data_IF_704818802743
#
_entry.id   IF_704818802743
#
_cell.length_a   1.000
_cell.length_b   1.000
_cell.length_c   1.000
_cell.angle_alpha   90.00
_cell.angle_beta   90.00
_cell.angle_gamma   90.00
#
_symmetry.space_group_name_H-M   'P 1'
#
loop_
_entity.id
_entity.type
_entity.pdbx_description
1 polymer ?
#
# COMPACT_ATOMS: atom_id res chain seq x y z
N UNK A 1 14.71 11.67 -1.69
CA UNK A 1 15.08 10.31 -1.12
C UNK A 1 14.07 9.92 -0.54
N UNK A 2 14.34 8.72 -0.18
CA UNK A 2 13.01 8.14 0.96
C UNK A 2 14.24 7.62 2.21
N UNK A 3 14.15 7.76 3.12
CA UNK A 3 14.63 7.56 4.50
C UNK A 3 13.88 6.35 5.36
N UNK A 4 14.36 5.38 5.07
CA UNK A 4 14.07 4.13 5.94
C UNK A 4 13.98 4.40 6.93
N UNK A 5 13.22 4.23 7.87
CA UNK A 5 12.38 4.02 9.67
C UNK A 5 13.80 3.68 10.45
N UNK A 6 14.64 2.86 9.94
CA UNK A 6 15.21 2.43 10.83
C UNK A 6 17.07 2.73 10.93
N UNK A 7 17.03 4.21 9.71
CA UNK A 7 17.79 4.87 9.70
C UNK A 7 17.48 6.18 10.09
N UNK A 8 16.52 6.64 10.34
CA UNK A 8 15.73 8.18 10.78
C UNK A 8 16.09 7.88 12.37
N UNK A 9 16.53 9.32 12.73
CA UNK A 9 16.66 9.40 14.01
C UNK A 9 15.49 9.99 14.50
N UNK A 10 15.19 9.11 15.83
CA UNK A 10 13.55 9.52 16.36
C UNK A 10 13.05 10.72 16.73
N UNK A 11 14.27 11.67 17.47
CA UNK A 11 13.85 12.90 17.48
C UNK A 11 13.86 13.46 16.16
N UNK A 12 14.25 13.48 15.51
CA UNK A 12 14.34 14.07 14.20
C UNK A 12 12.64 13.60 13.47
N UNK A 13 12.37 12.24 13.34
CA UNK A 13 11.45 11.76 12.89
C UNK A 13 10.17 12.43 13.65
N UNK A 14 10.03 12.95 15.05
CA UNK A 14 9.08 13.18 15.63
C UNK A 14 8.98 14.75 15.77
N UNK A 15 9.80 15.36 15.21
CA UNK A 15 9.43 17.26 14.94
C UNK A 15 8.85 17.35 13.79
N UNK A 16 8.17 18.44 14.68
CA UNK A 16 6.72 19.13 14.48
C UNK A 16 7.06 20.73 13.91
N UNK A 17 6.39 20.72 13.01
CA UNK A 17 6.32 22.00 11.74
C UNK A 17 5.71 23.00 12.61
N UNK A 18 5.19 24.60 12.48
CA UNK A 18 4.50 26.01 12.87
C UNK A 18 3.31 25.35 12.90
N UNK A 19 2.38 24.71 12.02
CA UNK A 19 1.23 24.25 11.57
C UNK A 19 0.58 23.44 12.28
N UNK A 20 1.35 22.60 13.42
CA UNK A 20 1.29 21.32 14.43
C UNK A 20 1.61 19.89 13.54
N UNK A 21 1.88 19.80 12.24
CA UNK A 21 1.77 18.42 11.69
C UNK A 21 3.59 18.12 11.58
N UNK A 22 3.96 16.78 11.40
CA UNK A 22 5.23 16.39 11.00
C UNK A 22 6.05 17.03 10.41
N UNK A 23 6.98 17.26 10.62
CA UNK A 23 8.00 17.84 9.18
C UNK A 23 8.43 17.10 8.50
N UNK A 24 8.21 15.54 8.72
CA UNK A 24 8.18 14.76 7.55
C UNK A 24 6.89 13.50 7.81
N UNK A 25 6.20 14.36 7.30
CA UNK A 25 5.00 13.89 6.78
C UNK A 25 4.05 12.69 5.47
N UNK A 26 5.05 12.81 4.69
CA UNK A 26 5.05 12.23 3.70
C UNK A 26 5.54 10.75 3.36
N UNK A 27 4.79 10.09 4.00
CA UNK A 27 4.84 8.13 4.45
C UNK A 27 5.15 7.40 3.27
N UNK A 28 5.87 7.12 2.55
CA UNK A 28 6.31 6.10 1.38
C UNK A 28 5.37 5.03 2.13
N UNK A 29 4.46 4.43 1.13
CA UNK A 29 3.53 3.42 1.22
C UNK A 29 3.64 1.96 0.09
N UNK A 30 5.41 2.23 -0.43
CA UNK A 30 5.90 1.14 -1.47
C UNK A 30 4.80 0.99 -2.41
N UNK A 31 4.01 2.17 -2.94
CA UNK A 31 3.55 2.30 -4.10
C UNK A 31 3.91 3.21 -5.26
N UNK A 32 4.81 3.00 -6.29
CA UNK A 32 5.66 3.76 -7.28
C UNK A 32 4.89 3.49 -8.95
N UNK A 33 5.45 4.83 -9.69
CA UNK A 33 4.62 4.81 -10.42
C UNK A 33 6.24 4.94 -11.12
N UNK A 34 6.62 4.01 -12.22
CA UNK A 34 7.99 4.56 -13.51
C UNK A 34 7.47 4.37 -14.96
N UNK A 35 7.90 4.88 -15.50
CA UNK A 35 8.40 4.84 -17.04
C UNK A 35 9.14 3.64 -17.19
N UNK A 36 8.42 2.82 -18.78
CA UNK A 36 9.51 1.92 -19.03
C UNK A 36 10.80 1.76 -19.42
N UNK A 37 11.35 3.37 -19.84
CA UNK A 37 12.39 4.13 -20.34
C UNK A 37 13.42 3.98 -18.62
N UNK A 38 12.36 4.68 -17.83
CA UNK A 38 13.36 4.54 -16.48
C UNK A 38 13.61 3.58 -15.67
N UNK A 39 13.14 2.32 -16.11
CA UNK A 39 13.32 1.19 -15.61
C UNK A 39 14.18 0.44 -15.93
N UNK A 40 14.63 0.80 -17.57
CA UNK A 40 15.49 0.04 -18.08
C UNK A 40 17.04 1.06 -17.78
N UNK A 41 16.70 2.03 -17.25
CA UNK A 41 17.87 3.01 -17.05
C UNK A 41 18.14 2.30 -15.74
N UNK A 42 17.55 2.23 -14.30
CA UNK A 42 17.53 2.02 -13.12
C UNK A 42 18.20 0.76 -12.78
N UNK A 43 17.84 -0.35 -13.86
CA UNK A 43 18.46 -1.84 -14.13
C UNK A 43 19.64 -1.98 -13.94
N UNK A 44 20.23 -1.10 -14.94
CA UNK A 44 21.55 -0.70 -14.97
C UNK A 44 22.36 -0.13 -14.00
N UNK A 45 22.25 0.83 -13.46
CA UNK A 45 22.40 2.53 -12.60
C UNK A 45 22.49 1.19 -11.61
N UNK A 46 21.13 1.22 -10.50
CA UNK A 46 21.34 0.66 -9.56
C UNK A 46 22.93 -0.74 -9.18
N UNK A 47 22.34 -1.41 -10.03
CA UNK A 47 23.38 -2.31 -9.64
C UNK A 47 25.12 -1.86 -9.72
N UNK A 48 25.00 -0.88 -10.63
CA UNK A 48 26.58 -0.53 -10.95
C UNK A 48 26.89 0.58 -9.61
N UNK A 49 25.87 1.23 -9.05
CA UNK A 49 26.43 2.03 -7.84
C UNK A 49 26.67 1.13 -6.62
N UNK A 50 25.94 0.07 -6.19
CA UNK A 50 26.79 -0.94 -5.49
C UNK A 50 26.49 -0.40 -3.48
N UNK A 51 25.13 0.70 -3.53
CA UNK A 51 25.18 0.90 -2.39
C UNK A 51 24.24 0.40 -1.46
N UNK A 52 24.54 -0.45 -0.80
CA UNK A 52 23.86 -1.23 -0.64
C UNK A 52 23.59 -1.26 1.18
N UNK A 53 22.06 -1.22 1.44
CA UNK A 53 21.91 -1.44 2.80
C UNK A 53 22.18 -2.56 3.61
N UNK A 54 23.12 -2.05 4.94
CA UNK A 54 23.80 -2.99 6.14
C UNK A 54 22.49 -3.98 6.77
N UNK A 55 22.15 -4.80 6.93
CA UNK A 55 21.45 -5.46 8.05
C UNK A 55 22.20 -6.86 8.61
N UNK A 56 22.48 -6.23 9.98
CA UNK A 56 23.33 -7.33 10.58
C UNK A 56 22.42 -8.19 11.30
N UNK A 57 22.21 -9.86 11.03
CA UNK A 57 21.45 -10.73 10.83
C UNK A 57 22.05 -12.28 11.72
N UNK A 58 21.75 -12.66 12.76
CA UNK A 58 22.03 -13.85 13.20
C UNK A 58 21.48 -14.64 12.01
N UNK A 59 22.77 -15.82 11.48
CA UNK A 59 22.63 -16.78 9.65
C UNK A 59 22.20 -17.71 10.44
N UNK A 60 21.32 -18.72 10.53
CA UNK A 60 21.30 -19.72 10.80
C UNK A 60 22.30 -20.75 9.57
N UNK A 61 23.56 -21.56 10.37
CA UNK A 61 24.24 -22.53 9.29
C UNK A 61 24.80 -23.80 10.45
N UNK A 62 24.73 -24.71 9.59
CA UNK A 62 24.82 -25.94 9.99
C UNK A 62 24.82 -26.14 11.78
N UNK A 63 23.84 -25.94 12.50
CA UNK A 63 23.89 -26.39 13.77
C UNK A 63 24.08 -25.37 14.55
N UNK A 64 24.50 -24.08 14.04
CA UNK A 64 24.43 -22.48 15.17
C UNK A 64 23.46 -21.36 14.06
N UNK A 65 23.74 -20.57 14.80
CA UNK A 65 23.29 -19.52 14.31
C UNK A 65 25.13 -18.49 14.21
N UNK A 66 24.90 -17.90 12.98
CA UNK A 66 26.08 -16.93 13.44
C UNK A 66 26.02 -15.82 12.97
N UNK A 67 26.96 -15.13 13.57
CA UNK A 67 26.91 -12.98 12.90
C UNK A 67 26.93 -13.22 11.21
N UNK A 68 26.11 -12.32 10.70
CA UNK A 68 26.41 -12.10 8.97
C UNK A 68 25.72 -10.29 8.80
N UNK A 69 26.03 -10.50 7.27
CA UNK A 69 25.38 -9.58 7.31
C UNK A 69 24.91 -9.97 6.11
N UNK A 70 23.21 -8.92 5.68
CA UNK A 70 22.79 -8.75 4.81
C UNK A 70 22.85 -7.73 3.88
N UNK A 71 23.12 -7.69 2.69
CA UNK A 71 23.12 -6.50 2.35
C UNK A 71 21.61 -6.38 1.30
N UNK A 72 21.14 -5.06 1.39
CA UNK A 72 19.92 -5.38 0.42
C UNK A 72 19.85 -4.06 -0.68
N UNK A 73 19.04 -4.13 -1.62
CA UNK A 73 18.86 -2.60 -2.32
C UNK A 73 17.18 -2.76 -2.39
N UNK A 74 17.35 -1.07 -1.81
CA UNK A 74 15.51 -0.58 -1.77
C UNK A 74 15.20 -0.06 -3.15
N UNK A 75 14.03 -0.31 -3.44
CA UNK A 75 13.12 0.37 -5.10
C UNK A 75 13.19 1.44 -4.54
N UNK A 76 13.47 2.38 -3.84
CA UNK A 76 12.87 3.74 -3.96
C UNK A 76 14.68 4.60 -3.75
N UNK A 77 15.76 3.68 -4.01
CA UNK A 77 17.28 4.01 -3.70
C UNK A 77 17.23 4.94 -5.41
N UNK A 78 16.17 4.36 -6.34
CA UNK A 78 16.30 4.50 -8.11
C UNK A 78 15.81 6.13 -8.04
N UNK A 79 15.40 6.75 -7.12
CA UNK A 79 14.69 7.99 -7.15
C UNK A 79 15.59 8.98 -7.93
N UNK A 80 16.82 9.10 -6.55
CA UNK A 80 17.77 9.73 -7.13
C UNK A 80 18.24 9.80 -8.73
N UNK A 81 17.50 8.56 -9.57
CA UNK A 81 18.16 8.26 -11.09
C UNK A 81 17.41 9.23 -11.67
N UNK A 82 16.10 9.63 -10.93
CA UNK A 82 15.20 10.38 -12.12
C UNK A 82 14.92 11.73 -12.12
N UNK A 83 15.04 12.17 -13.38
CA UNK A 83 14.95 13.64 -13.56
C UNK A 83 13.92 14.41 -12.86
N UNK A 84 12.70 13.89 -12.75
CA UNK A 84 11.91 14.28 -12.23
C UNK A 84 10.87 13.37 -11.37
N UNK A 85 10.76 13.60 -9.86
CA UNK A 85 9.62 12.43 -8.68
C UNK A 85 8.98 13.84 -8.44
N UNK A 86 8.10 12.93 -8.92
CA UNK A 86 6.58 13.49 -8.22
C UNK A 86 5.76 12.91 -6.93
N UNK A 87 5.30 13.30 -5.75
CA UNK A 87 4.19 12.75 -5.01
C UNK A 87 2.85 13.10 -5.29
N UNK A 88 2.62 11.93 -4.88
CA UNK A 88 0.68 12.12 -4.78
C UNK A 88 0.12 11.57 -3.05
N UNK A 89 -0.22 12.35 -2.39
CA UNK A 89 -1.06 11.51 -1.57
C UNK A 89 -2.51 11.61 -1.61
N UNK A 90 -3.14 10.25 -0.29
CA UNK A 90 -3.68 9.66 -0.73
C UNK A 90 -3.86 9.03 0.92
N UNK A 91 -5.58 8.81 0.66
CA UNK A 91 -5.99 8.96 2.11
C UNK A 91 -5.99 7.06 2.78
N UNK A 92 -5.10 6.92 3.84
CA UNK A 92 -4.27 5.77 4.59
C UNK A 92 -5.53 4.63 4.69
N UNK A 93 -6.75 4.90 4.99
CA UNK A 93 -8.32 4.63 5.03
C UNK A 93 -8.56 4.20 3.71
N UNK A 94 -8.43 4.61 2.44
CA UNK A 94 -9.17 3.95 1.18
C UNK A 94 -7.05 3.36 0.82
N UNK A 95 -6.21 3.38 0.91
CA UNK A 95 -5.14 2.83 -0.30
C UNK A 95 -4.15 2.31 0.70
N UNK A 96 -4.25 2.01 2.29
CA UNK A 96 -3.15 1.13 2.84
C UNK A 96 -3.72 0.36 4.14
N UNK A 97 -3.58 -0.62 3.56
CA UNK A 97 -3.73 -1.99 5.30
C UNK A 97 -2.58 -2.74 4.94
N UNK A 98 -1.33 -2.95 5.49
CA UNK A 98 -0.39 -3.25 5.45
C UNK A 98 -0.49 -4.74 6.25
N UNK A 99 -0.37 -5.73 5.63
CA UNK A 99 -0.10 -6.96 6.68
C UNK A 99 1.31 -7.52 6.58
N UNK A 100 1.75 -7.23 7.71
CA UNK A 100 3.67 -7.68 8.30
C UNK A 100 3.63 -8.31 9.75
N UNK A 101 2.56 -8.86 10.39
CA UNK A 101 2.64 -9.04 11.56
C UNK A 101 1.26 -10.35 11.78
N UNK A 102 1.51 -11.39 12.64
CA UNK A 102 0.85 -12.41 13.07
C UNK A 102 -0.79 -11.99 13.05
N UNK A 103 -1.74 -12.91 13.11
CA UNK A 103 -2.69 -12.80 13.51
C UNK A 103 -2.91 -12.68 14.74
N UNK A 104 -3.51 -11.83 15.60
CA UNK A 104 -3.86 -11.27 16.75
C UNK A 104 -3.15 -9.86 17.33
N UNK A 105 -1.96 -9.57 16.33
CA UNK A 105 -0.92 -8.74 16.72
C UNK A 105 -1.66 -7.34 16.48
N UNK A 106 -1.48 -5.83 17.00
CA UNK A 106 -3.00 -5.14 17.19
C UNK A 106 -2.24 -3.92 16.37
N UNK A 107 -1.06 -4.36 15.44
CA UNK A 107 -1.19 -3.58 14.19
C UNK A 107 -0.60 -4.19 13.20
N UNK A 108 -1.14 -3.83 12.06
CA UNK A 108 -0.21 -4.91 10.32
C UNK A 108 -0.25 -6.31 10.46
N UNK A 109 -1.65 -6.47 11.18
CA UNK A 109 -1.74 -8.10 11.26
C UNK A 109 -3.13 -8.25 10.01
N UNK A 110 -3.50 -9.43 9.75
CA UNK A 110 -4.79 -9.88 8.70
C UNK A 110 -5.72 -9.06 9.39
N UNK A 111 -6.06 -9.33 11.08
CA UNK A 111 -7.27 -8.80 11.65
C UNK A 111 -7.36 -7.20 11.28
N UNK A 112 -6.13 -6.85 11.07
CA UNK A 112 -6.31 -4.95 11.19
C UNK A 112 -6.35 -4.91 9.70
N UNK A 113 -6.14 -5.83 8.97
CA UNK A 113 -6.12 -5.36 7.59
C UNK A 113 -7.39 -5.70 7.09
N UNK A 114 -8.62 -7.03 7.62
CA UNK A 114 -9.48 -7.40 7.13
C UNK A 114 -10.85 -5.90 7.74
N UNK A 115 -10.51 -5.46 9.05
CA UNK A 115 -11.05 -4.51 9.58
C UNK A 115 -11.05 -2.78 8.92
N UNK A 116 -10.15 -3.07 8.39
CA UNK A 116 -9.93 -1.59 7.56
C UNK A 116 -10.33 -1.28 6.06
N UNK A 117 -10.61 -3.06 5.46
CA UNK A 117 -11.32 -3.06 4.18
C UNK A 117 -12.60 -3.41 4.32
N UNK A 118 -13.50 -3.87 5.33
CA UNK A 118 -14.88 -3.81 5.98
C UNK A 118 -15.34 -2.75 6.30
N UNK A 119 -14.50 -1.68 6.99
CA UNK A 119 -14.74 0.09 7.29
C UNK A 119 -14.75 0.63 5.85
N UNK A 120 -13.96 0.51 4.98
CA UNK A 120 -13.74 0.76 3.91
C UNK A 120 -15.24 0.27 3.00
N UNK A 121 -15.80 -0.71 2.81
CA UNK A 121 -16.62 -1.01 2.45
C UNK A 121 -18.16 -0.44 2.40
N UNK A 122 -17.58 -0.19 3.93
CA UNK A 122 -18.98 -0.35 5.00
C UNK A 122 -19.55 1.27 4.29
N UNK A 123 -18.64 2.10 4.23
CA UNK A 123 -18.36 4.14 4.31
C UNK A 123 -18.99 4.09 2.62
N UNK A 124 -18.56 2.88 1.68
CA UNK A 124 -19.08 2.75 0.40
C UNK A 124 -20.69 2.45 0.58
N UNK A 125 -20.87 1.62 0.64
CA UNK A 125 -22.16 1.18 0.95
C UNK A 125 -23.01 2.29 1.90
N UNK A 126 -22.67 2.91 2.44
CA UNK A 126 -23.66 3.92 3.52
C UNK A 126 -23.29 5.31 2.58
N UNK A 127 -22.24 5.42 1.72
CA UNK A 127 -22.60 7.00 0.50
C UNK A 127 -23.44 6.56 -0.46
N UNK A 128 -23.84 5.27 -0.84
CA UNK A 128 -24.35 4.42 -2.56
C UNK A 128 -26.12 4.26 -1.11
N UNK A 129 -26.23 4.86 -0.16
CA UNK A 129 -27.54 4.81 0.44
C UNK A 129 -28.07 3.38 0.87
N UNK A 130 -26.98 2.41 1.37
CA UNK A 130 -27.17 0.99 1.75
C UNK A 130 -27.40 1.27 3.22
N UNK A 131 -27.67 0.30 3.50
CA UNK A 131 -27.29 -0.41 5.45
C UNK A 131 -26.71 -1.21 5.90
N UNK A 132 -26.35 -2.28 4.83
CA UNK A 132 -25.85 -3.57 4.89
C UNK A 132 -24.06 -3.62 5.27
N UNK A 133 -23.84 -4.75 6.57
CA UNK A 133 -22.86 -4.43 6.74
C UNK A 133 -22.14 -5.70 5.55
N UNK A 134 -20.94 -5.64 4.91
CA UNK A 134 -20.78 -7.00 4.54
C UNK A 134 -19.13 -6.01 3.49
N UNK A 135 -18.63 -7.24 2.49
CA UNK A 135 -17.76 -6.93 1.61
C UNK A 135 -17.81 -6.57 0.24
N UNK A 136 -17.78 -6.14 -0.64
CA UNK A 136 -18.01 -5.43 -1.65
C UNK A 136 -16.63 -5.97 -2.47
N UNK A 137 -17.52 -7.11 -3.73
CA UNK A 137 -16.15 -7.40 -4.50
C UNK A 137 -15.84 -6.55 -5.50
N UNK A 138 -14.02 -6.88 -6.01
CA UNK A 138 -14.05 -6.14 -6.89
C UNK A 138 -14.42 -6.05 -8.42
N UNK A 139 -14.95 -6.63 -8.43
CA UNK A 139 -15.84 -7.05 -9.59
C UNK A 139 -17.15 -5.85 -9.67
N UNK A 140 -17.57 -5.64 -8.99
CA UNK A 140 -18.81 -5.06 -8.73
C UNK A 140 -18.47 -3.58 -8.51
N UNK A 141 -17.58 -3.77 -7.54
CA UNK A 141 -17.09 -2.34 -7.65
C UNK A 141 -15.47 -1.38 -7.22
N UNK A 142 -14.71 -0.88 -7.63
CA UNK A 142 -13.17 -0.77 -7.27
C UNK A 142 -13.22 0.28 -6.80
N UNK A 143 -13.68 1.16 -6.48
CA UNK A 143 -13.62 2.20 -5.73
C UNK A 143 -14.85 2.86 -4.94
N UNK A 144 -15.53 2.00 -4.81
CA UNK A 144 -17.62 2.27 -4.01
C UNK A 144 -18.32 2.80 -5.48
N UNK A 145 -18.05 2.89 -6.49
CA UNK A 145 -18.82 3.35 -7.57
C UNK A 145 -19.74 1.98 -8.05
N UNK A 146 -20.70 2.42 -8.96
CA UNK A 146 -21.55 1.92 -8.95
C UNK A 146 -22.70 0.47 -8.00
N UNK A 147 -22.52 1.02 -6.70
CA UNK A 147 -23.62 0.84 -5.39
C UNK A 147 -24.31 1.32 -5.47
N UNK A 148 -24.76 2.43 -6.21
CA UNK A 148 -26.34 2.70 -6.07
C UNK A 148 -27.41 1.96 -6.45
N UNK A 149 -28.66 1.94 -5.82
CA UNK A 149 -29.76 1.01 -6.00
C UNK A 149 -30.28 1.12 -7.58
N UNK A 150 -30.10 0.43 -8.31
CA UNK A 150 -30.29 -0.04 -9.70
C UNK A 150 -31.99 -0.52 -9.81
N UNK A 151 -32.65 0.50 -10.51
CA UNK A 151 -33.93 0.20 -10.96
C UNK A 151 -34.21 -1.30 -11.27
N UNK A 152 -34.86 -1.82 -10.91
CA UNK A 152 -35.32 -3.43 -11.08
C UNK A 152 -35.33 -3.58 -12.65
N UNK A 153 -34.77 -4.53 -12.95
CA UNK A 153 -34.58 -4.68 -14.33
C UNK A 153 -36.02 -4.94 -14.91
N UNK A 154 -36.36 -4.34 -15.93
CA UNK A 154 -38.10 -4.87 -16.26
C UNK A 154 -37.52 -6.17 -16.59
N UNK A 155 -38.51 -7.31 -16.40
CA UNK A 155 -38.52 -8.73 -16.90
C UNK A 155 -39.03 -8.19 -18.23
N UNK A 156 -38.07 -8.99 -18.59
CA UNK A 156 -38.23 -9.49 -20.46
C UNK A 156 -39.49 -10.50 -20.87
N UNK A 157 -40.46 -10.23 -20.70
CA UNK A 157 -41.72 -10.90 -21.14
C UNK A 157 -41.21 -11.19 -22.70
N UNK A 158 -40.82 -12.53 -22.49
CA UNK A 158 -40.87 -13.38 -24.06
C UNK A 158 -41.83 -13.29 -24.74
N UNK A 159 -42.50 -13.08 -26.20
CA UNK A 159 -43.57 -13.24 -26.66
C UNK A 159 -43.87 -14.75 -26.34
N UNK A 160 -45.29 -15.11 -25.51
CA UNK A 160 -45.42 -16.35 -25.79
C UNK A 160 -45.50 -16.84 -27.09
N UNK A 161 -44.94 -17.73 -27.37
CA UNK A 161 -45.19 -18.44 -28.16
C UNK A 161 -46.67 -19.08 -28.72
N UNK A 162 -47.31 -18.21 -29.51
CA UNK A 162 -49.19 -18.42 -29.52
C UNK A 162 -49.25 -19.64 -30.64
N UNK A 163 -50.01 -20.47 -30.63
CA UNK A 163 -50.63 -21.40 -31.08
C UNK A 163 -50.28 -22.22 -32.62
#
# INVERSE_FOLDING_TARGET
EVVEYSEFDPAEAAGVGPDGELLYNWGNIAMHWFTVAFLEKMAVELERAGEYHVAKKQIPSHGAKVAGIKLELFIFDSFRLADKVVLMEVKRAEQFAPVKNAPGSATDSPDTARALLLDLHRSWIEAAGGTVEGEVSPLESYAGEGLEPRPAKKARVEPSAGA
#
